data_IF_008509818290
#
_entry.id   IF_008509818290
#
_cell.length_a   1.000
_cell.length_b   1.000
_cell.length_c   1.000
_cell.angle_alpha   90.00
_cell.angle_beta   90.00
_cell.angle_gamma   90.00
#
_symmetry.space_group_name_H-M   'P 1'
#
loop_
_entity.id
_entity.type
_entity.pdbx_description
1 polymer ?
#
# COMPACT_ATOMS: atom_id res chain seq x y z
N UNK A 1 -23.45 54.54 -17.57
CA UNK A 1 -24.91 54.30 -18.39
C UNK A 1 -24.44 53.33 -18.97
N UNK A 2 -24.35 52.38 -18.45
CA UNK A 2 -25.14 50.82 -18.46
C UNK A 2 -25.36 50.04 -20.13
N UNK A 3 -24.69 49.00 -20.61
CA UNK A 3 -24.63 48.04 -21.54
C UNK A 3 -24.28 46.43 -20.58
N UNK A 4 -25.38 45.69 -20.78
CA UNK A 4 -26.76 44.71 -21.32
C UNK A 4 -25.31 42.88 -20.37
N UNK A 5 -25.71 42.70 -19.64
CA UNK A 5 -26.38 41.39 -19.63
C UNK A 5 -25.77 40.08 -20.51
N UNK A 6 -24.99 38.76 -19.47
CA UNK A 6 -25.30 37.99 -19.53
C UNK A 6 -25.57 36.79 -18.29
N UNK A 7 -26.20 36.51 -18.02
CA UNK A 7 -26.26 35.20 -17.04
C UNK A 7 -26.46 33.84 -17.72
N UNK A 8 -25.18 33.60 -17.58
CA UNK A 8 -25.19 31.60 -17.54
C UNK A 8 -25.04 31.00 -16.60
N UNK A 9 -26.32 30.16 -16.33
CA UNK A 9 -26.16 29.20 -15.06
C UNK A 9 -25.22 27.94 -15.69
N UNK A 10 -24.82 27.87 -15.14
CA UNK A 10 -23.97 26.39 -15.12
C UNK A 10 -23.73 25.34 -14.46
N UNK A 11 -24.60 24.81 -13.53
CA UNK A 11 -24.98 23.38 -12.30
C UNK A 11 -24.26 22.81 -12.34
N UNK A 12 -23.06 22.97 -11.89
CA UNK A 12 -21.82 21.79 -11.65
C UNK A 12 -22.30 21.08 -10.46
N UNK A 13 -23.93 19.85 -10.38
CA UNK A 13 -23.29 18.93 -9.58
C UNK A 13 -22.39 17.62 -10.26
N UNK A 14 -21.43 17.52 -9.63
CA UNK A 14 -20.72 16.58 -10.07
C UNK A 14 -20.78 15.86 -8.55
N UNK A 15 -22.10 15.22 -8.20
CA UNK A 15 -22.26 14.44 -7.44
C UNK A 15 -21.45 13.19 -8.22
N UNK A 16 -19.96 13.28 -8.48
CA UNK A 16 -19.12 12.11 -8.37
C UNK A 16 -19.24 11.34 -7.12
N UNK A 17 -20.09 9.98 -7.26
CA UNK A 17 -19.63 9.24 -5.62
C UNK A 17 -18.70 8.78 -5.97
N UNK A 18 -17.31 9.48 -5.43
CA UNK A 18 -15.69 9.41 -5.11
C UNK A 18 -16.05 7.89 -4.49
N UNK A 19 -15.44 7.05 -4.70
CA UNK A 19 -14.76 5.79 -4.07
C UNK A 19 -13.83 6.04 -2.89
N UNK A 20 -14.37 5.22 -2.18
CA UNK A 20 -13.45 5.55 -1.10
C UNK A 20 -12.20 5.71 -0.98
N UNK A 21 -10.97 6.21 -0.97
CA UNK A 21 -9.72 5.95 -1.53
C UNK A 21 -9.49 4.92 -0.44
N UNK A 22 -8.86 4.08 -1.10
CA UNK A 22 -8.13 2.82 -0.21
C UNK A 22 -7.10 3.96 0.96
N UNK A 23 -7.55 4.25 1.67
CA UNK A 23 -6.79 5.50 1.93
C UNK A 23 -5.95 4.43 3.58
N UNK A 24 -5.45 3.55 2.98
CA UNK A 24 -4.45 2.58 3.63
C UNK A 24 -3.03 2.60 3.48
N UNK A 25 -2.40 2.06 4.48
CA UNK A 25 -0.75 2.24 3.79
C UNK A 25 -0.42 1.07 3.13
N UNK A 26 0.35 0.99 1.63
CA UNK A 26 0.50 0.42 1.21
C UNK A 26 1.68 -1.01 1.87
N UNK A 27 0.98 -2.46 1.78
CA UNK A 27 1.43 -3.53 3.03
C UNK A 27 3.20 -3.65 1.33
N UNK A 28 3.94 -4.12 2.24
CA UNK A 28 4.96 -5.34 1.77
C UNK A 28 5.25 -6.24 2.20
N UNK A 29 5.74 -7.08 1.56
CA UNK A 29 5.43 -8.67 1.83
C UNK A 29 6.78 -9.50 1.42
N UNK A 30 7.33 -10.55 1.92
CA UNK A 30 8.44 -10.91 1.66
C UNK A 30 7.87 -11.78 0.54
N UNK A 31 8.92 -11.53 -0.54
CA UNK A 31 8.44 -12.79 -1.54
C UNK A 31 8.42 -13.85 -1.84
N UNK A 32 9.46 -14.66 -0.84
CA UNK A 32 9.05 -16.08 -0.77
C UNK A 32 7.94 -16.46 -0.33
N UNK A 33 7.48 -15.89 1.36
CA UNK A 33 6.66 -16.68 2.05
C UNK A 33 5.24 -15.80 2.43
N UNK A 34 5.30 -14.47 1.42
CA UNK A 34 4.24 -13.56 1.44
C UNK A 34 3.58 -13.14 3.15
N UNK A 35 4.32 -13.38 3.82
CA UNK A 35 4.20 -12.97 5.09
C UNK A 35 4.63 -10.83 5.15
N UNK A 36 4.01 -9.94 5.81
CA UNK A 36 3.87 -8.62 5.61
C UNK A 36 5.29 -8.30 6.58
N UNK A 37 6.08 -7.45 6.47
CA UNK A 37 7.46 -7.30 6.98
C UNK A 37 7.48 -5.73 6.96
N UNK A 38 6.67 -4.72 6.19
CA UNK A 38 6.63 -3.43 6.57
C UNK A 38 5.23 -3.01 5.56
N UNK A 39 5.20 -1.27 6.30
CA UNK A 39 4.05 -0.41 5.43
C UNK A 39 4.95 0.91 4.66
N UNK A 40 4.19 1.29 4.16
CA UNK A 40 4.35 2.53 3.21
C UNK A 40 4.85 3.46 4.32
N UNK A 41 4.25 3.54 5.35
CA UNK A 41 4.58 4.82 6.76
C UNK A 41 5.96 4.70 7.50
N UNK A 42 7.09 3.61 7.16
CA UNK A 42 7.65 3.00 7.96
C UNK A 42 9.07 2.94 6.97
N UNK A 43 8.71 3.64 5.60
CA UNK A 43 10.03 3.60 4.72
C UNK A 43 10.39 5.31 4.73
N UNK A 44 11.99 4.80 5.06
CA UNK A 44 12.67 6.23 4.82
C UNK A 44 12.83 6.79 3.55
N UNK A 45 11.84 7.49 2.90
CA UNK A 45 12.53 8.80 1.64
C UNK A 45 13.63 9.39 1.78
N UNK A 46 14.79 9.15 0.38
CA UNK A 46 15.92 9.78 0.32
C UNK A 46 15.87 10.21 -1.58
N UNK A 47 16.02 11.30 -1.37
CA UNK A 47 16.11 11.70 -3.41
C UNK A 47 17.42 11.29 -3.48
N UNK A 48 17.33 10.87 -4.58
CA UNK A 48 18.73 10.48 -5.80
C UNK A 48 19.42 11.67 -5.82
N UNK A 49 21.00 11.18 -6.29
CA UNK A 49 21.82 12.35 -6.02
C UNK A 49 21.97 13.20 -4.71
N UNK A 50 21.49 13.10 -3.61
CA UNK A 50 21.39 14.28 -2.71
C UNK A 50 22.87 14.69 -2.18
N UNK A 51 23.36 13.80 -2.18
CA UNK A 51 25.30 13.64 -2.26
C UNK A 51 25.24 13.19 -3.16
N UNK A 52 26.73 13.61 -3.55
CA UNK A 52 27.61 13.50 -4.52
C UNK A 52 28.66 12.52 -3.79
N UNK A 53 28.93 11.37 -2.85
CA UNK A 53 29.89 11.06 -2.24
C UNK A 53 30.22 10.09 -3.30
N UNK A 54 31.55 10.62 -3.98
CA UNK A 54 32.50 9.60 -5.09
C UNK A 54 31.42 8.77 -6.09
N UNK A 55 30.54 9.52 -6.98
CA UNK A 55 30.80 9.08 -8.44
C UNK A 55 31.68 9.54 -9.23
N UNK A 56 32.62 9.35 -8.68
CA UNK A 56 33.96 9.75 -9.91
C UNK A 56 34.19 8.65 -10.97
N UNK A 57 34.28 7.26 -10.83
CA UNK A 57 34.25 6.30 -11.14
C UNK A 57 33.74 6.09 -12.55
N UNK A 58 32.18 6.12 -12.09
CA UNK A 58 31.39 5.28 -13.20
C UNK A 58 30.85 7.20 -14.52
N UNK A 59 31.01 8.38 -13.77
CA UNK A 59 30.08 9.02 -15.15
C UNK A 59 31.42 9.25 -16.40
N UNK A 60 32.85 9.02 -16.22
CA UNK A 60 33.80 9.42 -16.98
C UNK A 60 33.55 8.54 -17.99
N UNK A 61 33.18 6.97 -17.99
CA UNK A 61 32.72 5.97 -18.80
C UNK A 61 31.55 6.22 -19.47
N UNK A 62 30.60 6.68 -18.96
CA UNK A 62 29.53 6.69 -19.28
C UNK A 62 29.10 8.27 -20.26
N UNK A 63 29.94 9.37 -20.37
CA UNK A 63 29.55 10.41 -21.29
C UNK A 63 30.50 9.98 -22.61
N UNK A 64 30.85 8.69 -22.95
CA UNK A 64 31.59 8.41 -24.38
C UNK A 64 30.28 7.15 -24.59
N UNK A 65 29.67 7.04 -23.93
CA UNK A 65 28.62 5.54 -24.85
C UNK A 65 27.31 5.55 -24.94
N UNK A 66 26.65 7.16 -24.34
CA UNK A 66 25.35 7.52 -24.61
C UNK A 66 24.41 6.30 -24.32
N UNK A 67 24.62 5.80 -23.24
CA UNK A 67 23.77 4.54 -22.87
C UNK A 67 22.51 5.22 -21.83
N UNK A 68 21.15 5.64 -22.29
CA UNK A 68 19.90 5.69 -21.41
C UNK A 68 20.19 5.11 -20.08
N UNK A 69 20.20 3.67 -20.16
CA UNK A 69 20.04 3.13 -18.96
C UNK A 69 20.64 3.30 -17.71
N UNK A 70 21.93 3.99 -17.56
CA UNK A 70 22.71 4.32 -16.98
C UNK A 70 21.85 5.22 -15.97
N UNK A 71 21.22 6.33 -16.54
CA UNK A 71 20.84 7.12 -15.96
C UNK A 71 19.40 6.96 -15.63
N UNK A 72 18.22 6.14 -15.52
CA UNK A 72 17.54 5.34 -15.05
C UNK A 72 17.65 4.53 -13.92
N UNK A 73 19.06 4.15 -13.83
CA UNK A 73 19.76 3.39 -12.63
C UNK A 73 19.57 4.48 -11.17
N UNK A 74 19.83 5.44 -11.61
CA UNK A 74 20.30 6.67 -10.84
C UNK A 74 18.96 6.83 -10.22
N UNK A 75 17.67 7.01 -10.93
CA UNK A 75 16.31 7.49 -10.29
C UNK A 75 15.30 6.15 -9.82
N UNK A 76 15.50 5.34 -10.46
CA UNK A 76 15.08 3.98 -9.44
C UNK A 76 16.04 3.33 -8.43
N UNK A 77 16.06 3.45 -6.82
CA UNK A 77 16.77 2.66 -5.63
C UNK A 77 16.35 1.39 -5.73
N UNK A 78 17.29 0.89 -5.69
CA UNK A 78 16.92 -0.83 -5.71
C UNK A 78 16.48 -1.56 -4.63
N UNK A 79 16.20 -0.70 -3.51
CA UNK A 79 16.15 -1.11 -1.92
C UNK A 79 15.08 0.03 -1.49
N UNK A 80 15.02 -0.33 -0.89
CA UNK A 80 13.47 0.24 0.76
C UNK A 80 14.64 0.25 1.73
N UNK A 81 14.17 1.48 2.44
CA UNK A 81 15.11 1.70 3.47
C UNK A 81 13.85 2.34 4.46
N UNK A 82 14.06 1.95 6.02
CA UNK A 82 13.17 2.31 7.14
C UNK A 82 13.48 2.78 7.55
N UNK A 83 12.67 3.80 8.28
CA UNK A 83 13.57 5.07 9.36
C UNK A 83 13.87 4.41 10.36
N UNK A 84 13.16 3.17 11.07
CA UNK A 84 13.70 3.15 12.37
C UNK A 84 13.64 0.82 12.31
N UNK A 85 14.00 0.55 13.14
CA UNK A 85 14.36 -0.91 13.74
C UNK A 85 12.91 -1.38 13.98
N UNK A 86 12.66 -2.72 13.25
CA UNK A 86 11.15 -3.39 13.68
C UNK A 86 11.39 -4.27 14.46
N UNK A 87 10.48 -4.52 15.89
CA UNK A 87 10.65 -4.59 16.69
C UNK A 87 10.71 -6.58 16.46
N UNK A 88 10.82 -7.02 15.20
CA UNK A 88 11.70 -8.55 14.83
C UNK A 88 12.56 -8.41 14.19
N UNK A 89 13.56 -7.51 14.58
CA UNK A 89 14.65 -7.38 13.57
C UNK A 89 15.61 -7.26 15.31
N UNK A 90 16.61 -8.28 14.85
CA UNK A 90 17.82 -8.32 15.26
C UNK A 90 19.19 -7.15 15.54
N UNK A 91 18.42 -6.30 16.20
CA UNK A 91 18.98 -4.75 16.41
C UNK A 91 20.66 -4.66 17.54
N UNK A 92 20.42 -5.74 18.05
CA UNK A 92 21.10 -5.89 19.12
C UNK A 92 23.28 -6.37 18.89
N UNK A 93 23.14 -6.14 17.70
CA UNK A 93 24.44 -6.94 17.00
C UNK A 93 25.30 -5.16 16.83
N UNK A 94 26.27 -5.58 17.17
CA UNK A 94 27.11 -4.59 17.32
C UNK A 94 27.59 -3.46 16.45
N UNK A 95 27.15 -3.27 15.31
CA UNK A 95 27.62 -2.42 13.82
C UNK A 95 26.68 -2.79 12.69
N UNK A 96 26.57 -3.55 11.92
CA UNK A 96 26.37 -4.04 10.90
C UNK A 96 25.42 -5.39 11.35
N UNK A 97 24.76 -5.74 10.30
CA UNK A 97 23.80 -7.12 10.85
C UNK A 97 22.89 -7.65 9.10
N UNK A 98 22.20 -8.21 9.36
CA UNK A 98 21.52 -9.23 7.99
C UNK A 98 19.73 -8.87 8.58
N UNK A 99 19.13 -9.08 7.33
CA UNK A 99 17.79 -9.07 8.11
C UNK A 99 17.10 -10.38 7.68
N UNK A 100 16.35 -10.82 8.41
CA UNK A 100 15.85 -12.14 7.96
C UNK A 100 13.98 -11.99 8.36
N UNK A 101 13.37 -12.86 7.10
CA UNK A 101 11.96 -12.28 7.58
C UNK A 101 11.71 -13.10 8.66
N UNK A 102 10.42 -12.37 8.94
CA UNK A 102 10.38 -13.10 10.60
C UNK A 102 9.39 -13.82 11.07
N UNK A 103 9.07 -14.44 9.58
CA UNK A 103 8.60 -15.99 9.09
C UNK A 103 9.34 -16.67 10.07
N UNK A 104 8.98 -17.43 11.00
CA UNK A 104 10.43 -18.95 11.40
C UNK A 104 10.19 -19.70 10.39
N UNK A 105 9.45 -20.09 9.85
CA UNK A 105 9.49 -21.55 8.87
C UNK A 105 10.15 -20.62 7.70
N UNK A 106 10.44 -19.53 7.30
CA UNK A 106 11.19 -18.59 6.00
C UNK A 106 12.33 -18.19 6.49
N UNK A 107 12.34 -17.48 7.26
CA UNK A 107 14.05 -17.07 7.61
C UNK A 107 15.25 -16.78 6.92
N UNK A 108 14.51 -16.46 5.54
CA UNK A 108 14.90 -16.00 4.10
C UNK A 108 15.74 -14.56 4.43
N UNK A 109 16.97 -14.06 3.68
CA UNK A 109 17.68 -13.23 3.88
C UNK A 109 16.52 -12.06 2.86
N UNK A 110 16.11 -10.81 3.49
CA UNK A 110 15.50 -9.82 2.58
C UNK A 110 16.00 -8.70 2.95
N UNK A 111 17.36 -8.41 3.68
CA UNK A 111 18.30 -7.50 3.89
C UNK A 111 19.07 -7.17 4.46
N UNK A 112 19.91 -5.88 5.62
CA UNK A 112 21.10 -5.82 6.09
C UNK A 112 20.68 -4.64 6.32
N UNK A 113 21.16 -4.35 8.19
CA UNK A 113 21.63 -3.24 8.84
C UNK A 113 23.22 -2.91 8.75
N UNK A 114 22.87 -1.33 8.79
CA UNK A 114 24.33 -0.32 8.91
C UNK A 114 24.12 0.69 9.96
N UNK A 115 24.59 0.74 10.73
CA UNK A 115 24.31 1.96 11.61
C UNK A 115 25.22 3.19 11.69
N UNK A 116 26.56 2.75 10.86
CA UNK A 116 27.26 3.85 9.83
C UNK A 116 26.98 4.39 8.83
N UNK A 117 25.75 3.60 8.36
CA UNK A 117 24.83 4.02 7.21
C UNK A 117 25.72 3.07 5.80
N UNK A 118 24.95 3.27 4.95
CA UNK A 118 25.77 3.17 3.14
C UNK A 118 24.60 3.77 2.07
N UNK A 119 25.27 3.65 1.14
CA UNK A 119 25.31 3.95 -0.19
C UNK A 119 24.60 3.38 -0.56
N UNK A 120 23.31 3.94 -1.18
CA UNK A 120 22.14 3.31 -2.05
C UNK A 120 22.97 3.81 -3.46
N UNK A 121 22.47 2.52 -4.44
CA UNK A 121 22.09 2.76 -5.55
C UNK A 121 22.19 3.90 -6.50
N UNK A 122 21.60 4.77 -5.80
CA UNK A 122 21.53 5.98 -6.78
C UNK A 122 22.85 7.01 -5.92
N UNK A 123 23.28 6.52 -5.26
CA UNK A 123 24.48 7.33 -4.85
C UNK A 123 24.43 8.35 -3.80
N UNK A 124 22.81 8.34 -2.99
CA UNK A 124 23.07 8.93 -1.42
C UNK A 124 23.36 8.16 -0.89
N UNK A 125 23.78 8.59 0.43
CA UNK A 125 24.14 7.82 1.42
C UNK A 125 23.38 7.82 2.78
N UNK A 126 22.82 6.77 2.74
CA UNK A 126 21.57 6.61 4.23
C UNK A 126 22.20 6.07 5.71
N UNK A 127 22.04 6.70 6.79
CA UNK A 127 22.20 6.57 7.76
C UNK A 127 21.13 7.04 8.76
N UNK A 128 20.27 6.18 9.53
CA UNK A 128 20.99 4.52 9.63
C UNK A 128 20.57 3.95 8.66
N UNK A 129 21.08 2.70 8.13
CA UNK A 129 20.94 2.12 6.74
C UNK A 129 20.12 0.86 7.01
N UNK A 130 18.84 1.01 7.46
CA UNK A 130 17.82 -0.52 7.53
C UNK A 130 17.38 -0.39 6.15
N UNK A 131 18.04 -1.27 5.26
CA UNK A 131 17.80 -1.98 3.91
C UNK A 131 17.81 -3.13 3.28
N UNK A 132 16.24 -2.98 2.92
CA UNK A 132 15.74 -4.40 2.40
C UNK A 132 15.76 -4.51 0.81
N UNK A 133 15.83 -5.10 0.35
CA UNK A 133 16.23 -5.56 -1.14
C UNK A 133 14.86 -5.96 -1.86
N UNK A 134 14.30 -4.75 -3.03
CA UNK A 134 13.21 -4.66 -3.57
C UNK A 134 13.51 -6.57 -4.27
N UNK A 135 14.42 -7.09 -4.78
CA UNK A 135 14.49 -8.52 -5.54
C UNK A 135 13.81 -9.36 -4.35
N UNK A 136 13.55 -9.30 -3.18
CA UNK A 136 13.48 -9.92 -2.41
C UNK A 136 11.98 -9.61 -1.43
N UNK A 137 11.43 -8.50 -1.75
CA UNK A 137 10.09 -8.13 -1.04
C UNK A 137 9.10 -7.10 -2.18
N UNK A 138 7.95 -7.55 -2.32
CA UNK A 138 6.51 -7.33 -3.31
C UNK A 138 5.73 -6.10 -2.86
N UNK A 139 5.64 -5.38 -2.99
CA UNK A 139 4.41 -4.74 -2.53
C UNK A 139 3.46 -5.06 -2.94
N UNK A 140 2.18 -5.26 -1.99
CA UNK A 140 1.04 -5.87 -1.99
C UNK A 140 -0.25 -4.77 -2.34
N UNK A 141 -0.87 -4.64 -3.73
CA UNK A 141 -1.93 -4.70 -4.15
C UNK A 141 -3.13 -4.26 -3.91
N UNK A 142 -3.70 -3.61 -3.09
CA UNK A 142 -5.23 -3.69 -2.72
C UNK A 142 -5.91 -4.28 -4.15
N UNK A 143 -6.42 -5.25 -4.42
CA UNK A 143 -7.16 -5.52 -5.83
C UNK A 143 -8.26 -5.06 -5.50
N UNK A 144 -9.46 -4.29 -6.08
CA UNK A 144 -10.15 -3.70 -6.17
C UNK A 144 -11.42 -5.50 -6.67
N UNK A 145 -11.93 -5.65 -5.73
CA UNK A 145 -12.78 -7.11 -6.63
C UNK A 145 -13.72 -6.44 -7.51
N UNK A 146 -13.40 -6.16 -8.61
CA UNK A 146 -14.25 -5.85 -9.69
C UNK A 146 -15.85 -7.07 -9.69
N UNK A 147 -16.51 -6.79 -9.47
CA UNK A 147 -18.09 -7.91 -9.87
C UNK A 147 -17.93 -8.19 -11.37
N UNK A 148 -17.46 -9.39 -11.67
CA UNK A 148 -17.53 -9.32 -12.92
C UNK A 148 -19.40 -9.53 -13.42
N UNK A 149 -20.05 -10.13 -12.94
CA UNK A 149 -21.71 -10.27 -13.03
C UNK A 149 -22.55 -9.38 -12.51
N UNK A 150 -22.79 -8.61 -13.57
CA UNK A 150 -24.33 -7.87 -13.32
C UNK A 150 -25.31 -8.78 -14.68
N UNK A 151 -26.19 -9.98 -14.18
CA UNK A 151 -27.09 -10.43 -14.99
C UNK A 151 -27.71 -9.33 -15.20
N UNK A 152 -27.82 -8.88 -16.61
CA UNK A 152 -29.01 -8.10 -17.08
C UNK A 152 -30.27 -9.10 -16.88
N UNK A 153 -31.28 -8.91 -16.56
CA UNK A 153 -32.60 -9.36 -16.61
C UNK A 153 -33.28 -8.32 -17.09
N UNK A 154 -33.44 -9.32 -18.61
CA UNK A 154 -34.36 -8.69 -19.58
C UNK A 154 -35.55 -8.70 -19.14
N UNK A 155 -36.53 -7.56 -18.38
CA UNK A 155 -37.49 -7.58 -18.39
C UNK A 155 -38.93 -7.44 -19.57
N UNK A 156 -39.29 -8.86 -19.65
CA UNK A 156 -40.10 -8.84 -20.96
C UNK A 156 -41.28 -8.55 -19.93
N UNK A 157 -41.95 -7.34 -20.03
CA UNK A 157 -43.62 -6.70 -19.70
C UNK A 157 -44.45 -7.85 -20.44
N UNK A 158 -44.93 -9.01 -19.78
CA UNK A 158 -46.25 -9.37 -19.79
C UNK A 158 -47.57 -9.02 -18.66
N UNK A 159 -48.35 -7.70 -19.36
CA UNK A 159 -49.75 -7.59 -19.20
C UNK A 159 -50.43 -8.75 -18.88
N UNK A 160 -51.41 -8.62 -17.15
CA UNK A 160 -52.67 -9.07 -17.31
C UNK A 160 -52.41 -10.55 -16.03
N UNK A 161 -53.38 -10.28 -15.42
CA UNK A 161 -54.27 -11.42 -13.99
C UNK A 161 -53.73 -11.39 -12.79
N UNK A 162 -54.41 -10.94 -12.04
CA UNK A 162 -54.95 -10.99 -10.48
C UNK A 162 -55.55 -11.89 -10.70
N UNK A 163 -56.17 -12.76 -9.58
CA UNK A 163 -55.46 -12.95 -7.90
C UNK A 163 -55.67 -14.08 -7.41
N UNK A 164 -54.96 -14.32 -6.12
CA UNK A 164 -56.04 -14.70 -4.78
C UNK A 164 -54.79 -14.85 -3.88
N UNK A 165 -54.78 -14.27 -3.04
CA UNK A 165 -55.22 -14.87 -1.21
C UNK A 165 -54.97 -15.68 -0.83
N UNK A 166 -54.07 -15.65 0.37
CA UNK A 166 -54.06 -16.20 1.45
C UNK A 166 -53.24 -15.51 2.50
N UNK A 167 -54.13 -15.35 3.89
CA UNK A 167 -54.10 -14.79 5.06
C UNK A 167 -53.52 -15.93 6.21
N UNK A 168 -52.86 -14.82 6.92
CA UNK A 168 -53.16 -15.50 8.57
C UNK A 168 -51.50 -14.84 8.98
N UNK A 169 -51.22 -13.37 9.35
CA UNK A 169 -52.15 -13.41 11.17
C UNK A 169 -50.58 -13.86 12.22
N UNK A 170 -49.57 -12.89 12.59
CA UNK A 170 -49.36 -12.42 14.11
C UNK A 170 -49.11 -13.48 15.35
N UNK A 171 -48.48 -13.02 15.85
CA UNK A 171 -48.37 -13.16 17.62
C UNK A 171 -47.67 -14.36 17.99
N UNK A 172 -46.78 -14.96 18.76
CA UNK A 172 -47.07 -13.84 20.41
C UNK A 172 -45.24 -14.24 20.87
N UNK A 173 -44.76 -12.92 21.21
CA UNK A 173 -44.47 -12.76 23.00
C UNK A 173 -43.79 -13.50 23.52
N UNK A 174 -43.23 -12.97 24.69
CA UNK A 174 -42.50 -13.69 26.08
C UNK A 174 -41.40 -13.96 26.14
N UNK A 175 -40.50 -14.48 27.52
CA UNK A 175 -40.05 -13.41 28.41
C UNK A 175 -39.29 -14.48 29.24
N UNK A 176 -38.90 -13.54 29.77
CA UNK A 176 -38.41 -13.48 31.24
C UNK A 176 -37.20 -14.31 31.60
N UNK A 177 -36.35 -13.45 32.65
CA UNK A 177 -35.14 -13.84 33.67
C UNK A 177 -34.15 -13.62 33.71
N UNK A 178 -33.14 -12.51 34.43
CA UNK A 178 -33.28 -12.10 36.15
C UNK A 178 -31.72 -12.97 36.66
N UNK A 179 -30.75 -12.27 37.20
CA UNK A 179 -30.77 -12.40 38.40
C UNK A 179 -29.48 -13.59 38.54
N UNK A 180 -28.42 -13.13 39.41
CA UNK A 180 -27.61 -13.51 40.39
C UNK A 180 -26.30 -12.73 40.29
N UNK A 181 -25.68 -11.89 41.12
CA UNK A 181 -24.93 -12.79 42.28
C UNK A 181 -23.63 -12.89 42.44
N UNK A 182 -23.08 -11.48 42.78
CA UNK A 182 -22.17 -11.91 44.37
C UNK A 182 -20.97 -12.10 44.30
N UNK A 183 -20.30 -11.38 44.59
CA UNK A 183 -18.84 -11.56 45.23
C UNK A 183 -18.08 -12.64 45.43
N UNK A 184 -16.71 -12.44 45.21
CA UNK A 184 -15.26 -12.44 46.33
C UNK A 184 -14.52 -11.62 45.49
#
# INVERSE_FOLDING_TARGET
>A
MDDDELRVHDVHDASTPALPPSDGPRRYACKLCRHVVFTSEELLDHAPQQQQIAMRKKVKDVKVNGNQTAATRLESCSSYFLEETQPWMDSDALAEGKIRCPNVKCQSRIGSFDWAGSQCSCGTWVTPSIKLTKSRIDPLFAVAVIPIVQSATISVDRAAGAPAVATAESATTEAAAQTGGSQA
#
